data_IF_923886366728
#
_entry.id   IF_923886366728
#
_cell.length_a   1.000
_cell.length_b   1.000
_cell.length_c   1.000
_cell.angle_alpha   90.00
_cell.angle_beta   90.00
_cell.angle_gamma   90.00
#
_symmetry.space_group_name_H-M   'P 1'
#
loop_
_entity.id
_entity.type
_entity.pdbx_description
1 polymer ?
#
# COMPACT_ATOMS: atom_id res chain seq x y z
N UNK A 1 18.48 19.04 20.73
CA UNK A 1 17.84 18.03 19.83
C UNK A 1 17.06 19.57 18.92
N UNK A 2 17.40 19.31 18.32
CA UNK A 2 16.87 20.41 16.39
C UNK A 2 15.67 20.68 16.43
N UNK A 3 15.01 22.09 16.53
CA UNK A 3 13.74 22.26 16.67
C UNK A 3 13.24 21.88 14.93
N UNK A 4 14.27 22.06 13.78
CA UNK A 4 13.83 21.64 12.46
C UNK A 4 13.53 20.55 12.22
N UNK A 5 14.17 19.70 12.64
CA UNK A 5 13.81 18.24 12.80
C UNK A 5 13.07 18.08 12.83
N UNK A 6 12.34 18.18 14.22
CA UNK A 6 11.38 18.03 14.69
C UNK A 6 9.84 18.38 14.18
N UNK A 7 10.14 19.36 13.44
CA UNK A 7 8.89 20.25 12.61
C UNK A 7 8.95 18.83 11.10
N UNK A 8 9.83 18.85 10.71
CA UNK A 8 9.95 17.09 9.71
C UNK A 8 9.52 16.21 10.18
N UNK A 9 10.13 15.61 11.14
CA UNK A 9 9.76 14.22 12.05
C UNK A 9 8.49 14.10 12.19
N UNK A 10 7.98 14.77 13.00
CA UNK A 10 6.45 14.69 13.62
C UNK A 10 5.33 14.31 12.42
N UNK A 11 5.24 14.80 11.59
CA UNK A 11 4.22 15.24 10.56
C UNK A 11 4.74 13.54 9.83
N UNK A 12 5.62 13.18 9.59
CA UNK A 12 6.21 12.04 8.94
C UNK A 12 5.74 11.04 9.96
N UNK A 13 6.31 10.96 11.22
CA UNK A 13 5.90 9.86 12.26
C UNK A 13 4.54 9.07 12.48
N UNK A 14 3.68 10.51 12.26
CA UNK A 14 2.25 10.56 12.51
C UNK A 14 1.82 9.83 10.90
N UNK A 15 2.16 9.94 10.41
CA UNK A 15 1.55 9.28 8.83
C UNK A 15 1.68 8.31 8.46
N UNK A 16 3.29 8.14 9.21
CA UNK A 16 3.68 6.43 9.30
C UNK A 16 2.77 5.64 10.26
N UNK A 17 2.11 6.50 11.14
CA UNK A 17 1.50 5.24 12.10
C UNK A 17 0.31 5.37 11.77
N UNK A 18 -0.26 5.83 10.42
CA UNK A 18 -1.61 5.70 10.17
C UNK A 18 -1.94 4.31 9.74
N UNK A 19 -1.08 3.94 9.51
CA UNK A 19 -1.43 2.28 8.50
C UNK A 19 -1.44 1.22 9.44
N UNK A 20 -0.59 1.24 10.68
CA UNK A 20 -0.77 0.29 11.95
C UNK A 20 -1.81 0.26 12.67
N UNK A 21 -2.65 1.35 12.80
CA UNK A 21 -3.11 2.03 13.49
C UNK A 21 -4.90 1.60 12.76
N UNK A 22 -4.49 1.38 11.58
CA UNK A 22 -5.82 0.89 10.69
C UNK A 22 -5.76 -0.07 10.84
N UNK A 23 -5.28 -1.04 10.85
CA UNK A 23 -4.98 -2.67 11.02
C UNK A 23 -5.33 -2.96 12.48
N UNK A 24 -4.93 -2.53 13.20
CA UNK A 24 -5.34 -2.61 14.72
C UNK A 24 -6.86 -2.17 15.12
N UNK A 25 -7.42 -1.11 14.01
CA UNK A 25 -9.00 -0.82 14.03
C UNK A 25 -9.89 -2.21 13.59
N UNK A 26 -9.33 -2.48 12.36
CA UNK A 26 -10.02 -3.83 11.05
C UNK A 26 -9.85 -4.95 12.30
N UNK A 27 -8.81 -5.09 13.05
CA UNK A 27 -8.50 -6.11 13.85
C UNK A 27 -9.38 -6.72 15.14
N UNK A 28 -9.65 -5.21 15.35
CA UNK A 28 -10.66 -5.22 16.83
C UNK A 28 -11.67 -4.80 16.81
N UNK A 29 -12.25 -4.36 15.18
CA UNK A 29 -13.85 -4.73 14.71
C UNK A 29 -14.01 -5.98 14.31
N UNK A 30 -13.50 -6.66 13.75
CA UNK A 30 -14.05 -7.87 12.80
C UNK A 30 -12.92 -8.99 14.23
N UNK A 31 -12.61 -9.38 14.84
CA UNK A 31 -12.57 -9.87 16.61
C UNK A 31 -13.21 -10.18 17.26
N UNK A 32 -14.58 -9.29 16.87
CA UNK A 32 -15.94 -9.11 18.14
C UNK A 32 -17.29 -10.33 17.10
N UNK A 33 -16.31 -10.63 15.75
CA UNK A 33 -17.55 -11.28 14.97
C UNK A 33 -17.32 -12.72 15.52
N UNK A 34 -18.64 -13.47 15.37
CA UNK A 34 -18.59 -14.94 16.26
C UNK A 34 -17.88 -16.20 15.67
N UNK A 35 -17.07 -15.88 14.29
CA UNK A 35 -16.71 -16.73 13.72
C UNK A 35 -14.49 -16.15 13.38
N UNK A 36 -13.63 -17.21 13.26
CA UNK A 36 -12.63 -17.06 13.28
C UNK A 36 -11.95 -16.71 11.85
N UNK A 37 -12.95 -16.78 10.91
CA UNK A 37 -12.92 -17.03 9.46
C UNK A 37 -12.55 -15.83 9.09
N UNK A 38 -12.97 -15.02 9.61
CA UNK A 38 -13.09 -13.22 9.60
C UNK A 38 -12.22 -12.78 9.88
N UNK A 39 -11.35 -12.86 10.69
CA UNK A 39 -9.86 -12.73 11.39
C UNK A 39 -8.79 -13.33 10.07
N UNK A 40 -9.49 -14.57 9.25
CA UNK A 40 -8.04 -15.17 8.39
C UNK A 40 -8.50 -14.50 6.73
N UNK A 41 -9.84 -14.15 6.91
CA UNK A 41 -10.16 -13.41 5.70
C UNK A 41 -9.64 -12.05 5.47
N UNK A 42 -9.30 -11.25 6.25
CA UNK A 42 -8.47 -10.23 7.10
C UNK A 42 -7.02 -10.35 6.82
N UNK A 43 -6.56 -11.42 7.28
CA UNK A 43 -5.20 -11.68 7.33
C UNK A 43 -4.66 -11.80 5.85
N UNK A 44 -5.21 -12.73 5.48
CA UNK A 44 -5.25 -13.54 4.23
C UNK A 44 -5.25 -12.16 2.85
N UNK A 45 -6.10 -11.11 3.37
CA UNK A 45 -6.49 -9.95 2.26
C UNK A 45 -5.25 -9.31 2.48
N UNK A 46 -4.73 -8.34 3.85
CA UNK A 46 -3.78 -7.89 3.86
C UNK A 46 -2.35 -8.37 3.77
N UNK A 47 -2.34 -9.52 3.61
CA UNK A 47 -0.95 -9.84 2.81
C UNK A 47 -0.78 -9.76 1.42
N UNK A 48 -1.78 -9.83 0.89
CA UNK A 48 -1.89 -10.07 -0.23
C UNK A 48 -2.15 -8.77 -1.04
N UNK A 49 -2.20 -7.81 -0.54
CA UNK A 49 -2.32 -6.07 -0.29
C UNK A 49 -1.19 -5.68 -0.51
N UNK A 50 -0.56 -5.86 0.77
CA UNK A 50 0.72 -5.58 1.28
C UNK A 50 1.97 -6.36 -0.01
N UNK A 51 1.68 -7.16 -0.43
CA UNK A 51 2.99 -8.05 -1.41
C UNK A 51 2.57 -7.40 -2.39
N UNK A 52 1.62 -7.25 -3.13
CA UNK A 52 1.39 -5.93 -4.17
C UNK A 52 1.93 -4.62 -4.18
N UNK A 53 1.63 -3.71 -3.03
CA UNK A 53 1.70 -2.63 -3.12
C UNK A 53 3.37 -2.21 -2.58
N UNK A 54 3.82 -3.23 -1.99
CA UNK A 54 5.55 -2.96 -1.20
C UNK A 54 6.10 -3.51 -2.84
N UNK A 55 5.63 -4.57 -3.53
CA UNK A 55 6.22 -4.08 -5.26
C UNK A 55 6.24 -2.78 -5.92
N UNK A 56 5.65 -2.00 -5.51
CA UNK A 56 5.29 -0.67 -6.16
C UNK A 56 6.49 0.62 -4.85
N UNK A 57 6.97 0.12 -4.09
CA UNK A 57 8.08 0.84 -3.40
C UNK A 57 9.24 0.99 -4.16
N UNK A 58 9.35 0.99 -5.81
CA UNK A 58 10.54 1.44 -6.05
C UNK A 58 10.45 3.00 -6.54
N UNK A 59 8.91 2.78 -6.98
CA UNK A 59 8.52 4.02 -7.46
C UNK A 59 8.60 5.56 -6.52
N UNK A 60 8.65 4.91 -5.15
CA UNK A 60 9.11 6.00 -3.78
C UNK A 60 10.80 6.20 -3.89
N UNK A 61 11.18 5.03 -3.63
CA UNK A 61 13.12 5.00 -3.91
C UNK A 61 13.65 5.50 -4.45
N UNK A 62 12.98 4.94 -5.89
CA UNK A 62 14.14 5.68 -7.25
C UNK A 62 13.95 7.02 -7.41
N UNK A 63 12.38 7.58 -7.10
CA UNK A 63 12.15 9.10 -8.06
C UNK A 63 12.74 9.84 -6.70
N UNK A 64 12.75 9.72 -5.21
CA UNK A 64 13.05 10.72 -4.40
C UNK A 64 14.64 11.04 -4.81
N UNK A 65 15.52 10.54 -5.42
CA UNK A 65 16.73 10.49 -5.35
C UNK A 65 16.96 11.48 -6.76
N UNK A 66 16.25 11.22 -7.92
CA UNK A 66 15.88 12.29 -9.16
C UNK A 66 15.23 13.16 -8.33
N UNK A 67 14.37 13.31 -8.08
CA UNK A 67 13.91 14.85 -7.53
C UNK A 67 14.89 15.20 -6.51
N UNK A 68 15.28 14.52 -5.76
CA UNK A 68 16.64 15.64 -4.61
C UNK A 68 17.74 15.85 -5.54
N UNK A 69 18.19 15.76 -6.61
CA UNK A 69 19.38 15.44 -7.72
C UNK A 69 18.94 17.01 -8.14
N UNK A 70 17.52 17.31 -9.04
CA UNK A 70 16.33 18.39 -9.94
C UNK A 70 16.62 19.12 -8.67
N UNK A 71 16.14 19.08 -7.64
CA UNK A 71 16.10 20.46 -6.71
C UNK A 71 17.27 21.13 -6.20
N UNK A 72 18.08 20.26 -5.92
CA UNK A 72 19.70 20.80 -5.53
C UNK A 72 20.18 21.62 -6.67
N UNK A 73 19.62 21.11 -7.79
CA UNK A 73 20.28 21.67 -9.24
C UNK A 73 19.43 23.05 -9.43
N UNK A 74 18.53 23.03 -8.50
CA UNK A 74 17.81 24.62 -8.74
C UNK A 74 16.73 24.19 -10.04
N UNK A 75 16.41 23.53 -10.94
CA UNK A 75 16.26 22.71 -12.29
C UNK A 75 14.41 22.52 -12.08
N UNK A 76 13.95 23.26 -11.48
CA UNK A 76 12.59 23.35 -11.56
C UNK A 76 11.51 22.93 -12.67
N UNK A 77 12.17 22.82 -13.81
CA UNK A 77 10.98 22.22 -14.74
C UNK A 77 11.33 20.45 -15.07
N UNK A 78 12.97 20.18 -14.45
CA UNK A 78 13.14 18.88 -14.56
C UNK A 78 12.06 17.85 -13.03
N UNK A 79 12.37 18.88 -12.02
CA UNK A 79 11.31 18.53 -11.23
C UNK A 79 9.86 18.07 -11.27
N UNK A 80 9.48 18.93 -12.04
CA UNK A 80 7.63 18.93 -12.20
C UNK A 80 8.03 17.88 -13.65
N UNK A 81 8.86 17.82 -14.75
CA UNK A 81 8.52 16.78 -15.47
C UNK A 81 9.26 15.06 -14.61
N UNK A 82 9.79 15.27 -13.74
CA UNK A 82 9.94 13.83 -13.18
C UNK A 82 8.09 13.50 -12.24
N UNK A 83 8.15 14.68 -12.09
CA UNK A 83 6.85 14.71 -11.37
C UNK A 83 5.51 14.17 -12.17
N UNK A 84 5.10 14.63 -13.30
CA UNK A 84 4.60 13.97 -14.31
C UNK A 84 4.91 12.94 -14.82
N UNK A 85 5.73 12.24 -14.59
CA UNK A 85 6.28 10.74 -14.85
C UNK A 85 5.84 9.95 -14.14
N UNK A 86 6.12 10.29 -12.91
CA UNK A 86 6.23 9.48 -11.93
C UNK A 86 4.57 8.96 -11.05
N UNK A 87 3.84 10.47 -11.56
CA UNK A 87 1.94 10.14 -11.43
C UNK A 87 1.52 9.53 -13.00
N UNK A 88 2.24 9.55 -13.74
CA UNK A 88 1.78 9.14 -15.19
C UNK A 88 2.13 7.20 -14.93
N UNK A 89 3.08 6.84 -14.37
CA UNK A 89 3.77 5.31 -14.41
C UNK A 89 2.81 4.97 -13.23
N UNK A 90 2.22 5.88 -12.06
CA UNK A 90 1.66 5.22 -11.11
C UNK A 90 -0.16 5.56 -11.38
N UNK A 91 -0.56 6.11 -12.10
CA UNK A 91 -1.69 5.98 -12.63
C UNK A 91 -1.96 4.94 -13.70
N UNK A 92 -1.48 4.51 -14.32
CA UNK A 92 -1.13 3.44 -15.55
C UNK A 92 -1.30 2.01 -14.70
N UNK A 93 -0.17 1.97 -13.88
CA UNK A 93 0.04 0.64 -13.31
C UNK A 93 -0.98 0.62 -12.18
N UNK A 94 -1.64 2.15 -10.93
CA UNK A 94 -3.24 1.51 -10.63
C UNK A 94 -4.04 0.90 -11.79
N UNK A 95 -4.35 1.51 -13.18
CA UNK A 95 -5.59 1.33 -13.63
C UNK A 95 -5.12 0.06 -14.08
N UNK A 96 -4.23 -0.46 -14.02
CA UNK A 96 -3.66 -2.14 -15.15
C UNK A 96 -3.80 -3.07 -13.73
N UNK A 97 -3.46 -2.83 -12.33
CA UNK A 97 -3.69 -3.78 -11.54
C UNK A 97 -5.94 -3.89 -10.99
N UNK A 98 -6.09 -2.39 -11.32
CA UNK A 98 -7.77 -2.84 -11.29
C UNK A 98 -8.11 -3.76 -12.35
N UNK A 99 -7.78 -3.62 -13.47
CA UNK A 99 -8.11 -4.41 -14.67
C UNK A 99 -7.48 -5.82 -14.28
N UNK A 100 -6.72 -6.38 -13.47
CA UNK A 100 -6.45 -7.63 -13.43
C UNK A 100 -6.64 -8.04 -11.95
N UNK A 101 -7.60 -7.32 -11.22
CA UNK A 101 -7.50 -7.33 -9.53
C UNK A 101 -7.98 -8.76 -9.42
N UNK A 102 -9.30 -9.28 -10.31
CA UNK A 102 -9.90 -10.39 -10.02
C UNK A 102 -8.74 -11.59 -10.29
N UNK A 103 -8.14 -12.01 -11.75
CA UNK A 103 -7.43 -13.07 -11.57
C UNK A 103 -5.92 -12.73 -10.80
N UNK A 104 -5.46 -11.84 -10.24
CA UNK A 104 -4.69 -11.77 -9.05
C UNK A 104 -5.08 -12.16 -7.97
N UNK A 105 -6.50 -11.76 -7.44
CA UNK A 105 -6.91 -12.68 -6.03
C UNK A 105 -7.00 -13.67 -6.29
N UNK A 106 -7.39 -14.58 -7.37
CA UNK A 106 -8.09 -15.92 -7.74
C UNK A 106 -6.27 -16.82 -7.54
N UNK A 107 -5.33 -16.26 -8.35
CA UNK A 107 -3.92 -17.16 -8.49
C UNK A 107 -3.41 -16.40 -7.05
N UNK A 108 -3.78 -15.91 -6.39
CA UNK A 108 -3.25 -15.71 -4.48
C UNK A 108 -3.63 -16.17 -3.61
N UNK A 109 -4.79 -16.70 -3.93
CA UNK A 109 -6.09 -17.51 -2.73
C UNK A 109 -5.27 -18.88 -3.24
N UNK A 110 -4.95 -18.85 -4.56
CA UNK A 110 -4.71 -20.54 -4.97
C UNK A 110 -3.40 -21.34 -4.12
N UNK A 111 -2.54 -19.45 -4.22
CA UNK A 111 -0.93 -19.85 -4.00
C UNK A 111 -0.79 -20.32 -2.20
N UNK A 112 -2.10 -19.56 -1.59
CA UNK A 112 -2.04 -19.65 -0.14
C UNK A 112 -2.66 -20.58 0.72
N UNK A 113 -3.60 -21.57 -0.32
CA UNK A 113 -4.37 -22.20 0.08
C UNK A 113 -5.08 -22.75 1.18
N UNK A 114 -5.90 -21.52 1.62
CA UNK A 114 -7.00 -20.92 2.39
C UNK A 114 -8.20 -21.78 2.93
N UNK A 115 -8.69 -22.24 4.14
CA UNK A 115 -10.21 -22.46 4.02
C UNK A 115 -11.08 -22.04 3.32
N UNK A 116 -12.21 -22.76 2.63
CA UNK A 116 -12.95 -22.26 1.34
C UNK A 116 -13.97 -21.30 2.42
N UNK A 117 -14.18 -20.88 4.00
CA UNK A 117 -14.48 -19.82 4.39
C UNK A 117 -13.21 -18.28 4.27
N UNK A 118 -12.35 -18.62 4.57
CA UNK A 118 -11.34 -17.69 4.19
C UNK A 118 -11.40 -17.27 3.02
N UNK A 119 -11.05 -17.72 1.86
CA UNK A 119 -11.44 -17.83 0.53
C UNK A 119 -12.73 -16.86 -0.08
N UNK A 120 -13.43 -17.10 0.60
CA UNK A 120 -14.61 -17.05 0.05
C UNK A 120 -14.79 -15.18 0.67
N UNK A 121 -14.65 -14.95 2.40
CA UNK A 121 -15.06 -13.64 2.63
C UNK A 121 -13.59 -12.84 2.08
N UNK A 122 -11.94 -12.81 2.09
CA UNK A 122 -11.30 -12.27 1.50
C UNK A 122 -11.56 -12.38 0.00
N UNK A 123 -12.46 -12.76 -0.94
CA UNK A 123 -12.86 -12.08 -2.22
C UNK A 123 -14.30 -11.18 -2.12
N UNK A 124 -14.91 -11.30 -1.09
CA UNK A 124 -16.10 -10.20 -0.83
C UNK A 124 -15.27 -9.16 -0.15
N UNK A 125 -14.79 -8.91 1.00
CA UNK A 125 -13.41 -8.27 1.57
C UNK A 125 -12.73 -6.99 0.28
N UNK A 126 -12.12 -7.89 -0.39
CA UNK A 126 -10.97 -7.22 -1.29
C UNK A 126 -11.55 -8.06 -2.65
N UNK A 127 -12.06 -7.42 -3.63
CA UNK A 127 -12.67 -7.77 -4.52
C UNK A 127 -11.27 -6.96 -6.03
#
# INVERSE_FOLDING_TARGET
>A
MNRQILRLAIPNIISNLSVPLLGVVDTAVVGRLEHVYFLGAIAVGSIIFDFIFWGFGFLRMGTTGLVAQAYGAQEERKTRIILARVLLVALVSSVFILLIQIPLIEASLYLVNASPEVEEYTRIYYP
#
